data_IF_084209308859
#
_entry.id   IF_084209308859
#
_cell.length_a   1.000
_cell.length_b   1.000
_cell.length_c   1.000
_cell.angle_alpha   90.00
_cell.angle_beta   90.00
_cell.angle_gamma   90.00
#
_symmetry.space_group_name_H-M   'P 1'
#
loop_
_entity.id
_entity.type
_entity.pdbx_description
1 polymer ?
#
# COMPACT_ATOMS: atom_id res chain seq x y z
N UNK A 1 16.02 -14.62 2.76
CA UNK A 1 15.49 -13.54 1.46
C UNK A 1 14.44 -13.57 1.12
N UNK A 2 13.43 -13.13 1.98
CA UNK A 2 11.79 -13.21 2.02
C UNK A 2 11.16 -13.06 0.78
N UNK A 3 10.29 -13.55 0.55
CA UNK A 3 9.53 -13.97 -0.89
C UNK A 3 9.28 -12.61 -1.55
N UNK A 4 9.26 -11.49 -0.99
CA UNK A 4 9.58 -9.64 -1.22
C UNK A 4 10.37 -9.71 -2.28
N UNK A 5 11.46 -10.18 -1.85
CA UNK A 5 12.53 -9.40 -2.92
C UNK A 5 12.49 -9.60 -4.10
N UNK A 6 12.35 -10.57 -5.23
CA UNK A 6 11.45 -10.35 -6.44
C UNK A 6 10.53 -9.55 -7.16
N UNK A 7 9.82 -8.99 -6.11
CA UNK A 7 8.49 -8.35 -6.50
C UNK A 7 9.33 -6.50 -6.14
N UNK A 8 10.20 -6.13 -5.95
CA UNK A 8 10.43 -4.91 -5.18
C UNK A 8 10.97 -4.47 -7.01
N UNK A 9 10.34 -3.00 -7.14
CA UNK A 9 11.20 -2.65 -8.05
C UNK A 9 12.51 -2.27 -7.73
N UNK A 10 13.33 -1.38 -8.97
CA UNK A 10 14.50 -1.32 -8.96
C UNK A 10 14.70 0.14 -7.92
N UNK A 11 15.46 -0.13 -6.94
CA UNK A 11 15.38 1.05 -6.17
C UNK A 11 14.62 1.44 -5.20
N UNK A 12 13.47 0.33 -5.22
CA UNK A 12 12.17 0.44 -3.65
C UNK A 12 12.83 -0.54 -2.57
N UNK A 13 12.59 0.36 -1.21
CA UNK A 13 12.80 0.04 -0.20
C UNK A 13 11.72 0.09 0.03
N UNK A 14 11.90 -1.31 1.82
CA UNK A 14 10.81 -2.13 2.10
C UNK A 14 10.90 -0.50 3.75
N UNK A 15 9.98 -0.33 4.27
CA UNK A 15 9.77 0.42 4.87
C UNK A 15 9.38 -0.37 6.32
N UNK A 16 8.08 -0.94 5.96
CA UNK A 16 7.69 -2.21 7.36
C UNK A 16 7.31 -2.90 6.78
N UNK A 17 7.18 -4.32 7.71
CA UNK A 17 6.77 -5.56 7.43
C UNK A 17 5.92 -6.10 8.40
N UNK A 18 4.85 -6.34 8.14
CA UNK A 18 3.46 -6.99 8.58
C UNK A 18 3.18 -8.21 8.85
N UNK A 19 2.63 -8.95 9.74
CA UNK A 19 2.01 -9.99 9.82
C UNK A 19 0.74 -10.55 10.16
N UNK A 20 0.12 -11.37 9.72
CA UNK A 20 -1.20 -11.66 10.32
C UNK A 20 -1.33 -12.50 12.41
N UNK A 21 -1.76 -11.84 12.84
CA UNK A 21 -1.98 -12.30 14.63
C UNK A 21 -1.99 -13.75 14.82
N UNK A 22 -1.53 -14.09 15.49
CA UNK A 22 -1.38 -15.63 16.27
C UNK A 22 -2.85 -16.08 16.85
N UNK A 23 -3.06 -14.87 17.14
CA UNK A 23 -4.90 -15.63 17.56
C UNK A 23 -5.98 -15.73 16.74
N UNK A 24 -5.82 -15.35 15.00
CA UNK A 24 -6.85 -15.76 14.26
C UNK A 24 -6.44 -17.68 13.98
N UNK A 25 -5.38 -17.82 14.21
CA UNK A 25 -4.81 -19.16 14.00
C UNK A 25 -5.35 -20.10 15.37
N UNK A 26 -5.69 -19.41 16.48
CA UNK A 26 -5.68 -20.16 17.82
C UNK A 26 -7.21 -19.90 17.79
N UNK A 27 -7.88 -19.27 17.23
CA UNK A 27 -9.49 -19.32 17.44
C UNK A 27 -9.79 -20.02 16.16
N UNK A 28 -9.23 -20.11 15.02
CA UNK A 28 -9.90 -21.58 13.87
C UNK A 28 -9.06 -22.86 14.95
N UNK A 29 -8.10 -22.78 15.43
CA UNK A 29 -7.87 -23.71 15.65
C UNK A 29 -8.61 -24.82 17.01
N UNK A 30 -9.09 -23.65 17.81
CA UNK A 30 -9.62 -23.71 18.88
C UNK A 30 -11.53 -24.02 18.24
N UNK A 31 -11.90 -23.14 17.32
CA UNK A 31 -13.01 -23.78 17.24
C UNK A 31 -13.32 -25.36 16.08
N UNK A 32 -12.30 -25.72 15.77
CA UNK A 32 -12.20 -26.72 15.01
C UNK A 32 -12.16 -28.16 15.81
N UNK A 33 -11.19 -27.94 17.14
CA UNK A 33 -11.24 -28.61 18.10
C UNK A 33 -11.86 -28.91 18.91
N UNK A 34 -13.05 -27.80 19.01
CA UNK A 34 -14.70 -27.81 19.73
C UNK A 34 -15.40 -28.69 18.63
N UNK A 35 -15.26 -28.68 17.66
CA UNK A 35 -16.22 -29.55 16.21
C UNK A 35 -16.17 -31.10 16.32
N UNK A 36 -14.81 -31.13 16.83
CA UNK A 36 -14.39 -32.76 16.65
C UNK A 36 -14.44 -33.10 18.02
N UNK A 37 -14.27 -32.51 18.77
CA UNK A 37 -14.84 -32.81 20.50
C UNK A 37 -16.56 -33.43 20.72
N UNK A 38 -17.41 -32.07 19.73
CA UNK A 38 -18.52 -32.39 19.58
C UNK A 38 -19.18 -33.64 18.65
N UNK A 39 -18.18 -33.97 17.93
CA UNK A 39 -18.32 -35.33 16.98
C UNK A 39 -18.30 -36.45 17.67
N UNK A 40 -17.27 -36.34 17.95
CA UNK A 40 -16.78 -37.55 18.52
C UNK A 40 -17.75 -37.99 20.20
N UNK A 41 -18.18 -36.82 21.24
CA UNK A 41 -19.41 -37.20 21.87
C UNK A 41 -20.87 -37.35 21.10
N UNK A 42 -21.17 -36.88 19.95
CA UNK A 42 -22.07 -37.76 19.10
C UNK A 42 -21.96 -38.83 18.78
N UNK A 43 -21.34 -39.45 18.28
CA UNK A 43 -20.92 -40.81 17.96
C UNK A 43 -20.89 -41.77 19.11
N UNK A 44 -20.27 -41.34 20.16
CA UNK A 44 -20.43 -41.73 21.78
C UNK A 44 -21.84 -42.18 22.21
N UNK A 45 -22.77 -41.31 22.04
CA UNK A 45 -23.92 -40.52 22.09
C UNK A 45 -25.03 -41.59 21.60
N UNK A 46 -24.48 -41.74 20.37
CA UNK A 46 -25.12 -42.64 19.53
C UNK A 46 -24.95 -44.40 19.99
N UNK A 47 -23.65 -44.43 20.67
CA UNK A 47 -23.13 -45.86 20.27
C UNK A 47 -24.68 -46.38 21.63
N UNK A 48 -25.13 -45.64 22.65
CA UNK A 48 -25.72 -45.81 24.07
C UNK A 48 -26.92 -45.42 23.37
N UNK A 49 -27.15 -44.69 22.16
CA UNK A 49 -29.11 -44.48 21.89
C UNK A 49 -29.22 -45.64 21.39
N UNK A 50 -28.73 -46.28 20.17
CA UNK A 50 -28.77 -47.65 19.29
C UNK A 50 -28.15 -48.67 19.69
N UNK A 51 -28.25 -49.56 21.37
CA UNK A 51 -27.17 -50.53 21.06
C UNK A 51 -27.37 -51.72 20.63
N UNK A 52 -28.75 -51.94 19.97
CA UNK A 52 -29.09 -53.51 19.15
C UNK A 52 -29.84 -52.89 18.37
N UNK A 53 -29.76 -51.63 17.43
CA UNK A 53 -29.66 -51.24 15.57
C UNK A 53 -28.49 -52.08 14.85
N UNK A 54 -28.75 -52.41 13.91
CA UNK A 54 -28.08 -52.93 13.07
C UNK A 54 -28.21 -52.38 11.64
N UNK A 55 -27.59 -51.91 10.86
CA UNK A 55 -27.78 -51.59 9.30
C UNK A 55 -26.60 -52.28 8.62
N UNK A 56 -26.79 -52.90 7.51
CA UNK A 56 -25.18 -53.03 7.12
C UNK A 56 -24.53 -53.76 6.95
N UNK A 57 -24.78 -54.68 8.05
CA UNK A 57 -24.51 -55.84 9.05
C UNK A 57 -23.62 -55.24 9.68
N UNK A 58 -23.22 -53.63 10.15
CA UNK A 58 -22.59 -53.47 11.56
C UNK A 58 -23.55 -52.65 12.23
N UNK A 59 -23.34 -52.66 13.85
CA UNK A 59 -24.19 -51.87 14.38
C UNK A 59 -24.26 -50.25 14.18
N UNK A 60 -25.47 -49.84 14.20
CA UNK A 60 -25.87 -48.38 14.23
C UNK A 60 -24.57 -47.46 14.61
N UNK A 61 -24.31 -47.71 15.99
CA UNK A 61 -23.63 -46.48 16.06
C UNK A 61 -21.84 -46.91 15.90
N UNK A 62 -21.35 -47.89 15.54
CA UNK A 62 -20.10 -47.76 15.00
C UNK A 62 -20.22 -47.35 13.87
N UNK A 63 -21.42 -47.12 12.66
CA UNK A 63 -21.56 -46.73 11.21
C UNK A 63 -21.40 -44.87 11.89
N UNK A 64 -22.08 -44.73 12.62
CA UNK A 64 -22.15 -43.41 13.03
C UNK A 64 -20.86 -42.86 13.34
N UNK A 65 -20.46 -43.50 14.30
CA UNK A 65 -19.22 -43.30 15.00
C UNK A 65 -17.54 -43.28 14.18
N UNK A 66 -17.53 -44.18 13.12
CA UNK A 66 -16.88 -43.84 11.95
C UNK A 66 -17.02 -42.42 11.44
N UNK A 67 -18.43 -42.20 10.82
CA UNK A 67 -18.60 -41.08 10.20
C UNK A 67 -18.33 -40.00 11.01
N UNK A 68 -18.66 -40.02 11.97
CA UNK A 68 -17.60 -39.07 12.95
C UNK A 68 -16.29 -38.68 12.69
N UNK A 69 -15.78 -39.69 12.90
CA UNK A 69 -13.94 -39.84 12.85
C UNK A 69 -13.95 -39.68 11.92
N UNK A 70 -14.04 -39.72 10.40
CA UNK A 70 -13.87 -39.42 9.33
C UNK A 70 -14.38 -37.86 9.44
N UNK A 71 -15.03 -37.24 9.21
CA UNK A 71 -15.52 -35.98 9.64
C UNK A 71 -14.49 -35.14 9.97
N UNK A 72 -14.00 -35.56 11.61
CA UNK A 72 -12.80 -34.82 12.37
C UNK A 72 -11.53 -34.87 11.62
N UNK A 73 -11.25 -36.27 11.21
CA UNK A 73 -10.19 -36.35 10.51
C UNK A 73 -9.93 -35.43 9.01
N UNK A 74 -10.90 -35.05 8.14
CA UNK A 74 -11.33 -34.19 7.40
C UNK A 74 -10.93 -32.64 7.97
N UNK A 75 -11.39 -31.92 9.29
CA UNK A 75 -11.36 -30.96 9.98
C UNK A 75 -9.69 -30.62 10.40
N UNK A 76 -9.56 -31.75 10.84
CA UNK A 76 -8.02 -31.77 11.15
C UNK A 76 -6.92 -31.62 10.03
N UNK A 77 -7.80 -32.06 8.95
CA UNK A 77 -6.60 -31.53 7.58
C UNK A 77 -6.92 -30.28 7.16
N UNK A 78 -7.75 -29.78 7.81
CA UNK A 78 -8.19 -27.96 7.32
C UNK A 78 -7.87 -27.28 8.04
N UNK A 79 -7.59 -27.56 9.27
CA UNK A 79 -6.76 -26.78 10.60
C UNK A 79 -4.96 -26.79 9.69
N UNK A 80 -4.10 -27.64 8.82
CA UNK A 80 -3.61 -27.98 8.52
C UNK A 80 -3.19 -26.74 7.47
N UNK A 81 -4.02 -26.83 6.31
CA UNK A 81 -3.99 -25.90 5.43
C UNK A 81 -4.45 -24.03 5.84
N UNK A 82 -5.46 -23.87 7.02
CA UNK A 82 -5.38 -22.78 7.64
C UNK A 82 -3.92 -22.30 8.49
N UNK A 83 -2.94 -23.28 8.47
CA UNK A 83 -1.72 -23.02 9.36
C UNK A 83 -1.23 -22.31 8.28
N UNK A 84 -0.86 -22.94 7.11
CA UNK A 84 -0.13 -22.02 5.73
C UNK A 84 -1.16 -21.05 5.50
N UNK A 85 -2.05 -20.83 5.13
CA UNK A 85 -2.69 -19.55 5.05
C UNK A 85 -2.23 -18.37 5.80
N UNK A 86 -1.95 -18.59 6.92
CA UNK A 86 -2.04 -17.84 7.91
C UNK A 86 -0.04 -17.93 8.04
N UNK A 87 0.68 -18.47 8.34
CA UNK A 87 1.81 -18.61 8.06
C UNK A 87 2.26 -17.76 6.61
N UNK A 88 1.94 -17.89 5.46
CA UNK A 88 2.25 -17.09 4.18
C UNK A 88 1.53 -15.81 4.24
N UNK A 89 0.87 -15.15 4.79
CA UNK A 89 0.27 -14.14 4.47
C UNK A 89 1.01 -12.96 5.10
N UNK A 90 1.63 -12.14 4.44
CA UNK A 90 2.16 -11.43 4.57
C UNK A 90 2.01 -9.63 3.97
N UNK A 91 2.25 -8.55 4.97
CA UNK A 91 1.88 -7.51 4.51
C UNK A 91 3.52 -6.76 4.61
N UNK A 92 3.63 -6.04 3.32
CA UNK A 92 4.73 -4.93 3.12
C UNK A 92 4.25 -3.51 2.93
N UNK A 93 5.14 -2.22 3.34
CA UNK A 93 4.58 -1.30 3.12
C UNK A 93 6.28 -0.72 2.25
N UNK A 94 6.35 -0.30 1.34
CA UNK A 94 7.33 0.28 0.63
C UNK A 94 6.92 1.89 0.29
N UNK A 95 7.95 1.95 -0.26
CA UNK A 95 8.29 4.04 -0.04
C UNK A 95 7.02 4.39 -1.37
N UNK A 96 6.86 3.10 -2.02
CA UNK A 96 5.69 3.62 -3.50
C UNK A 96 4.48 3.22 -3.00
N UNK A 97 4.56 1.59 -2.88
CA UNK A 97 2.70 0.89 -2.26
C UNK A 97 3.19 -0.22 -1.07
N UNK A 98 1.74 -0.76 -1.14
CA UNK A 98 1.50 -1.59 -0.26
C UNK A 98 1.50 -2.53 -0.86
N UNK A 99 2.10 -3.79 -0.46
CA UNK A 99 1.94 -5.31 -1.13
C UNK A 99 0.99 -6.10 0.18
N UNK A 100 0.42 -6.79 -0.23
CA UNK A 100 -0.45 -7.78 -0.05
C UNK A 100 -0.37 -9.33 -0.24
N UNK A 101 1.15 -9.98 0.08
CA UNK A 101 1.16 -11.19 -0.31
C UNK A 101 -0.08 -12.25 0.50
N UNK A 102 -0.50 -13.39 0.03
CA UNK A 102 -0.81 -14.21 0.45
C UNK A 102 -1.12 -15.82 -0.72
N UNK A 103 -1.80 -16.74 -0.21
CA UNK A 103 -1.58 -18.23 -0.70
C UNK A 103 -0.97 -19.14 0.16
N UNK A 104 -1.55 -20.23 -0.64
CA UNK A 104 -0.61 -21.73 -0.22
C UNK A 104 0.38 -21.92 -1.57
N UNK A 105 -0.34 -22.28 -2.64
CA UNK A 105 0.00 -23.09 -3.30
C UNK A 105 0.04 -21.99 -4.82
N UNK A 106 -0.37 -20.70 -5.09
CA UNK A 106 -0.83 -20.22 -5.76
C UNK A 106 -0.45 -18.74 -5.26
N UNK A 107 0.73 -18.24 -5.33
CA UNK A 107 0.73 -16.72 -4.59
C UNK A 107 0.07 -15.79 -5.22
N UNK A 108 -0.52 -14.89 -4.67
CA UNK A 108 -0.94 -13.56 -4.73
C UNK A 108 -0.43 -12.11 -4.37
N UNK A 109 -0.17 -11.41 -5.08
CA UNK A 109 0.69 -10.23 -5.02
C UNK A 109 -0.54 -9.16 -5.08
N UNK A 110 -1.41 -8.29 -4.23
CA UNK A 110 -2.02 -7.64 -4.14
C UNK A 110 -1.18 -5.89 -4.40
N UNK A 111 -1.21 -5.25 -5.38
CA UNK A 111 -0.46 -3.79 -4.69
C UNK A 111 -1.65 -3.14 -5.02
N UNK A 112 -1.17 -2.04 -4.08
CA UNK A 112 -1.58 -0.17 -3.32
C UNK A 112 -1.10 0.03 -3.37
N UNK A 113 -0.82 1.28 -4.59
CA UNK A 113 0.14 2.39 -4.98
C UNK A 113 -0.23 3.34 -3.50
N UNK A 114 0.54 4.01 -2.84
CA UNK A 114 0.80 4.84 -1.81
C UNK A 114 -0.38 6.27 -2.43
N UNK A 115 -0.04 6.41 -3.48
CA UNK A 115 -0.77 7.89 -4.40
C UNK A 115 -2.36 7.94 -4.16
N UNK A 116 -2.36 6.39 -4.82
CA UNK A 116 -4.01 5.96 -4.90
C UNK A 116 -4.94 6.43 -3.53
N UNK A 117 -4.51 5.78 -2.53
CA UNK A 117 -4.81 5.56 -1.11
C UNK A 117 -5.71 6.99 -0.77
N UNK A 118 -7.36 6.50 -0.86
CA UNK A 118 -7.65 8.28 -0.53
C UNK A 118 -8.06 7.88 1.18
N UNK A 119 -8.84 6.89 1.74
CA UNK A 119 -8.79 6.66 3.19
C UNK A 119 -7.86 4.86 3.64
N UNK A 120 -7.45 5.37 4.95
CA UNK A 120 -7.24 4.13 5.68
C UNK A 120 -7.78 3.89 7.30
N UNK A 121 -9.11 3.33 7.12
CA UNK A 121 -9.80 2.68 8.44
C UNK A 121 -9.19 1.77 9.72
N UNK A 122 -8.85 2.37 10.31
CA UNK A 122 -8.46 1.39 11.81
C UNK A 122 -9.40 0.98 12.60
N UNK A 123 -9.62 -0.63 12.40
CA UNK A 123 -10.59 -1.21 13.11
C UNK A 123 -10.43 -1.81 14.71
N UNK A 124 -10.28 -1.88 15.88
CA UNK A 124 -9.49 -2.23 16.98
C UNK A 124 -10.57 -2.96 17.64
N UNK A 125 -10.70 -3.99 18.60
CA UNK A 125 -11.90 -4.39 19.56
C UNK A 125 -10.87 -4.08 20.67
N UNK A 126 -11.84 -4.11 21.66
CA UNK A 126 -11.57 -3.74 22.94
C UNK A 126 -10.14 -5.19 23.18
N UNK A 127 -10.74 -6.54 23.03
CA UNK A 127 -9.70 -7.50 22.97
C UNK A 127 -8.39 -7.71 22.22
N UNK A 128 -8.08 -6.93 20.90
CA UNK A 128 -7.48 -6.68 19.82
C UNK A 128 -6.82 -5.23 20.37
N UNK A 129 -7.48 -4.14 21.23
CA UNK A 129 -6.33 -3.76 21.69
C UNK A 129 -5.63 -3.89 23.34
N UNK A 130 -5.76 -5.31 23.61
CA UNK A 130 -5.14 -5.77 24.94
C UNK A 130 -3.99 -7.04 24.25
N UNK A 131 -4.40 -7.44 23.50
CA UNK A 131 -3.53 -8.69 22.59
C UNK A 131 -3.07 -7.79 21.26
N UNK A 132 -3.04 -6.38 21.06
CA UNK A 132 -2.55 -5.28 20.10
C UNK A 132 -2.17 -5.94 18.84
N UNK A 133 -3.63 -6.34 18.20
CA UNK A 133 -3.83 -6.93 16.97
C UNK A 133 -5.67 -5.76 16.54
N UNK A 134 -5.66 -6.02 15.24
CA UNK A 134 -7.03 -5.38 14.53
C UNK A 134 -7.03 -5.29 13.30
N UNK A 135 -7.67 -4.76 12.64
CA UNK A 135 -8.43 -4.68 11.07
C UNK A 135 -7.81 -3.25 10.69
N UNK A 136 -7.11 -3.65 9.31
CA UNK A 136 -6.83 -2.34 8.73
C UNK A 136 -7.72 -1.99 7.16
N UNK A 137 -8.26 -1.21 7.21
CA UNK A 137 -9.17 -1.24 6.08
C UNK A 137 -8.81 0.34 4.92
N UNK A 138 -8.44 -0.20 3.86
CA UNK A 138 -7.57 0.63 2.98
C UNK A 138 -8.32 0.91 1.87
N UNK A 139 -8.79 2.14 1.43
CA UNK A 139 -9.71 2.26 0.53
C UNK A 139 -9.38 3.01 -0.77
N UNK A 140 -9.74 2.45 -1.97
CA UNK A 140 -8.52 3.33 -3.28
C UNK A 140 -9.78 3.66 -4.16
N UNK A 141 -9.10 4.88 -4.66
CA UNK A 141 -9.82 5.31 -6.07
C UNK A 141 -9.99 4.32 -7.54
N UNK A 142 -9.18 2.94 -7.00
CA UNK A 142 -9.19 2.02 -8.18
C UNK A 142 -10.25 0.90 -8.43
N UNK A 143 -10.46 0.23 -9.78
CA UNK A 143 -11.59 -0.68 -9.49
C UNK A 143 -11.03 -1.80 -8.40
N UNK A 144 -10.48 -1.75 -7.66
CA UNK A 144 -10.01 -3.21 -6.77
C UNK A 144 -10.57 -2.63 -5.13
N UNK A 145 -11.09 -0.96 -5.49
CA UNK A 145 -12.16 -0.72 -4.50
C UNK A 145 -11.16 -0.77 -2.47
N UNK A 146 -11.23 -1.86 -2.28
CA UNK A 146 -11.35 -2.12 -0.66
C UNK A 146 -10.23 -3.13 -0.92
N UNK A 147 -9.05 -2.95 0.23
CA UNK A 147 -8.17 -4.01 0.45
C UNK A 147 -8.07 -3.86 2.18
N UNK A 148 -8.84 -5.09 2.34
CA UNK A 148 -8.20 -5.69 4.19
C UNK A 148 -7.88 -6.34 4.39
N UNK A 149 -6.78 -5.79 5.29
CA UNK A 149 -6.36 -6.55 5.97
C UNK A 149 -6.51 -7.02 7.28
N UNK A 150 -6.51 -8.13 7.69
CA UNK A 150 -7.76 -8.73 9.09
C UNK A 150 -6.26 -8.75 10.13
N UNK A 151 -6.82 -8.88 11.49
CA UNK A 151 -6.03 -8.81 12.45
C UNK A 151 -4.61 -9.06 12.20
N UNK A 152 -4.25 -7.83 11.97
CA UNK A 152 -2.57 -7.52 11.51
C UNK A 152 -2.45 -7.04 12.73
N UNK A 153 -0.87 -7.77 13.28
CA UNK A 153 -0.31 -7.83 14.54
C UNK A 153 0.13 -6.07 14.54
N UNK A 154 -0.31 -5.85 15.86
CA UNK A 154 0.43 -4.20 15.62
C UNK A 154 -0.01 -3.10 14.84
N UNK A 155 -1.37 -3.21 14.27
CA UNK A 155 -2.02 -2.45 13.51
C UNK A 155 -2.14 -0.97 13.41
N UNK A 156 -1.12 -0.51 14.63
CA UNK A 156 -0.69 0.55 15.46
C UNK A 156 0.53 1.19 14.55
N UNK A 157 1.14 0.32 14.71
CA UNK A 157 2.34 0.60 13.67
C UNK A 157 2.56 0.87 12.28
N UNK A 158 1.99 -0.40 11.86
CA UNK A 158 1.49 -0.04 10.30
C UNK A 158 0.96 0.79 10.21
N UNK A 159 -0.18 1.66 10.69
CA UNK A 159 -1.30 2.83 9.98
C UNK A 159 -0.10 3.77 10.31
N UNK A 160 0.53 4.17 11.35
CA UNK A 160 1.69 5.41 11.26
C UNK A 160 3.11 4.99 9.96
N UNK A 161 3.57 3.45 10.16
CA UNK A 161 4.28 3.31 9.04
C UNK A 161 3.80 3.90 7.60
N UNK A 162 2.52 3.46 7.11
CA UNK A 162 1.89 3.68 6.29
C UNK A 162 1.95 5.32 5.89
N UNK A 163 1.53 5.76 6.78
CA UNK A 163 1.32 7.46 7.02
C UNK A 163 2.66 8.09 6.96
N UNK A 164 3.54 7.50 7.21
CA UNK A 164 5.10 8.17 7.13
C UNK A 164 5.81 7.59 5.53
N UNK A 165 5.14 6.64 4.91
CA UNK A 165 5.41 6.37 3.58
C UNK A 165 4.89 7.48 2.40
N UNK A 166 3.74 7.41 3.03
CA UNK A 166 2.82 8.32 2.45
C UNK A 166 2.93 10.02 2.29
N UNK A 167 3.80 10.04 3.40
CA UNK A 167 3.90 11.62 3.41
C UNK A 167 5.75 11.94 3.24
N UNK A 168 6.50 11.35 3.15
CA UNK A 168 7.49 11.04 2.46
C UNK A 168 7.23 11.01 0.76
N UNK A 169 6.85 9.84 0.42
CA UNK A 169 6.66 9.67 -1.39
C UNK A 169 5.86 11.25 -1.92
N UNK A 170 5.20 11.75 -0.74
CA UNK A 170 4.36 13.51 -1.44
C UNK A 170 5.51 14.07 -0.86
N UNK A 171 6.21 14.74 0.34
CA UNK A 171 7.63 15.40 0.03
C UNK A 171 8.61 14.74 -1.26
N UNK A 172 8.76 13.65 -1.74
CA UNK A 172 9.80 13.63 -3.21
C UNK A 172 8.67 14.05 -4.43
N UNK A 173 7.40 13.82 -4.49
CA UNK A 173 6.99 15.02 -5.34
C UNK A 173 6.94 16.08 -5.50
N UNK A 174 6.42 16.85 -4.10
CA UNK A 174 6.63 18.47 -3.76
C UNK A 174 7.91 18.93 -4.15
N UNK A 175 8.89 18.39 -4.90
CA UNK A 175 10.48 19.13 -5.54
C UNK A 175 9.87 18.97 -6.56
N UNK A 176 9.06 18.13 -7.12
CA UNK A 176 8.64 18.47 -8.68
C UNK A 176 7.31 19.67 -9.16
N UNK A 177 7.07 19.92 -7.80
CA UNK A 177 5.71 21.10 -7.62
C UNK A 177 5.72 22.24 -8.60
N UNK A 178 4.66 22.47 -8.61
CA UNK A 178 4.10 23.55 -9.75
C UNK A 178 4.83 24.66 -9.92
N UNK A 179 4.90 25.10 -9.01
CA UNK A 179 5.55 26.69 -8.29
C UNK A 179 7.22 26.85 -9.16
N UNK A 180 7.49 25.24 -8.64
CA UNK A 180 9.04 25.78 -9.34
C UNK A 180 9.17 25.53 -10.96
N UNK A 181 8.48 24.62 -11.28
CA UNK A 181 8.15 24.77 -12.80
C UNK A 181 7.44 26.18 -13.43
N UNK A 182 6.81 26.78 -12.92
CA UNK A 182 6.19 28.36 -12.99
C UNK A 182 7.43 28.93 -12.60
N UNK A 183 8.17 28.91 -12.21
CA UNK A 183 9.15 30.09 -11.64
C UNK A 183 10.21 29.72 -12.41
N UNK A 184 9.89 28.83 -13.48
CA UNK A 184 11.70 28.15 -13.99
C UNK A 184 10.72 28.99 -15.81
N UNK A 185 9.92 28.39 -16.26
CA UNK A 185 8.76 28.88 -17.11
C UNK A 185 8.78 30.33 -17.19
N UNK A 186 8.68 30.86 -16.26
CA UNK A 186 8.48 32.91 -16.00
C UNK A 186 9.85 33.42 -15.77
N UNK A 187 10.90 32.27 -15.53
CA UNK A 187 12.07 33.14 -16.03
C UNK A 187 12.96 33.02 -17.15
N UNK A 188 12.11 32.34 -17.86
CA UNK A 188 12.25 32.00 -19.75
C UNK A 188 11.74 32.58 -20.37
N UNK A 189 10.12 33.30 -19.57
CA UNK A 189 9.69 33.96 -20.46
C UNK A 189 10.00 35.40 -20.49
N UNK A 190 10.32 35.87 -19.11
CA UNK A 190 11.01 37.03 -18.74
C UNK A 190 12.19 37.78 -19.58
N UNK A 191 12.97 36.66 -19.57
CA UNK A 191 14.57 36.64 -20.59
C UNK A 191 14.68 37.52 -21.72
N UNK A 192 13.34 37.17 -22.34
CA UNK A 192 13.35 38.29 -23.70
C UNK A 192 12.90 39.72 -23.32
N UNK A 193 11.79 39.62 -23.14
CA UNK A 193 11.33 40.84 -22.19
C UNK A 193 12.31 41.81 -21.24
N UNK A 194 12.45 41.46 -20.66
CA UNK A 194 13.67 42.31 -19.60
C UNK A 194 15.01 42.76 -20.21
N UNK A 195 15.44 42.01 -21.35
CA UNK A 195 16.62 42.56 -22.58
C UNK A 195 15.96 43.42 -23.38
N UNK A 196 14.63 42.85 -24.11
CA UNK A 196 13.90 44.49 -25.10
C UNK A 196 13.98 45.65 -24.17
N UNK A 197 13.48 45.12 -22.89
CA UNK A 197 13.40 46.84 -22.19
C UNK A 197 14.87 47.79 -21.83
N UNK A 198 15.64 46.80 -21.39
CA UNK A 198 16.79 47.31 -21.25
C UNK A 198 17.48 48.19 -22.20
N UNK A 199 17.61 47.27 -23.10
CA UNK A 199 18.00 47.73 -24.82
C UNK A 199 16.96 49.02 -25.07
N UNK A 200 15.72 49.29 -25.01
CA UNK A 200 14.93 50.43 -24.87
C UNK A 200 15.26 51.55 -24.07
N UNK A 201 16.03 51.22 -23.02
CA UNK A 201 16.24 52.34 -22.24
C UNK A 201 17.49 52.73 -22.75
N UNK A 202 18.75 51.89 -22.82
CA UNK A 202 19.95 52.42 -23.44
C UNK A 202 19.92 53.24 -24.36
N UNK A 203 18.87 53.13 -25.53
CA UNK A 203 18.58 53.47 -26.84
C UNK A 203 17.78 55.21 -26.47
N UNK A 204 17.30 54.95 -25.49
CA UNK A 204 17.08 56.26 -25.02
C UNK A 204 17.83 57.43 -24.20
N UNK A 205 18.50 56.62 -23.52
CA UNK A 205 20.43 57.42 -22.76
C UNK A 205 21.15 57.72 -24.11
N UNK A 206 21.34 56.86 -25.33
CA UNK A 206 22.33 57.38 -26.34
C UNK A 206 21.00 58.15 -27.34
N UNK A 207 20.05 58.54 -27.29
CA UNK A 207 19.57 59.43 -28.22
C UNK A 207 19.60 61.02 -27.17
N UNK A 208 19.13 60.93 -25.91
CA UNK A 208 19.53 61.99 -25.44
C UNK A 208 20.84 62.60 -25.46
N UNK A 209 22.12 61.70 -24.90
CA UNK A 209 23.44 62.09 -25.23
C UNK A 209 23.92 62.54 -26.75
N UNK A 210 23.32 62.07 -27.44
CA UNK A 210 23.22 62.89 -29.07
C UNK A 210 22.90 64.19 -28.98
N UNK A 211 21.24 64.09 -28.08
CA UNK A 211 20.34 65.67 -28.40
C UNK A 211 21.52 67.01 -27.33
N UNK A 212 22.02 66.27 -26.78
CA UNK A 212 23.07 66.76 -25.77
C UNK A 212 24.74 67.48 -26.14
N UNK A 213 24.59 66.64 -27.46
CA UNK A 213 25.94 67.42 -28.09
C UNK A 213 26.76 66.30 -28.18
N UNK A 214 26.76 65.18 -26.82
CA UNK A 214 28.30 64.63 -25.99
C UNK A 214 28.20 63.36 -27.13
N UNK A 215 27.56 62.86 -28.08
CA UNK A 215 28.22 62.17 -29.10
C UNK A 215 27.60 62.64 -30.62
N UNK A 216 28.73 62.04 -31.33
CA UNK A 216 27.90 62.36 -32.94
C UNK A 216 26.80 61.73 -33.22
N UNK A 217 26.54 61.96 -34.53
CA UNK A 217 25.33 61.11 -34.96
C UNK A 217 25.54 60.02 -35.64
N UNK A 218 26.80 59.71 -36.15
CA UNK A 218 27.14 58.33 -36.62
C UNK A 218 27.49 57.40 -35.26
N UNK A 219 28.25 57.74 -34.24
CA UNK A 219 28.68 56.98 -33.23
C UNK A 219 27.39 56.57 -32.39
N UNK A 220 26.04 57.05 -32.86
CA UNK A 220 24.80 56.83 -32.36
C UNK A 220 24.21 55.90 -33.38
N UNK A 221 24.61 56.10 -34.45
CA UNK A 221 23.91 55.07 -35.57
C UNK A 221 24.81 53.84 -35.32
N UNK A 222 26.04 53.94 -34.95
CA UNK A 222 26.83 52.85 -35.09
C UNK A 222 26.23 51.92 -33.37
N UNK A 223 26.21 52.53 -32.45
CA UNK A 223 25.60 51.78 -31.12
C UNK A 223 24.35 51.10 -31.41
N UNK A 224 23.41 51.51 -32.14
CA UNK A 224 22.34 51.30 -32.55
C UNK A 224 21.70 49.97 -32.71
N UNK A 225 22.82 50.05 -34.26
CA UNK A 225 22.57 48.81 -35.12
C UNK A 225 23.60 47.62 -33.98
N UNK A 226 24.44 47.97 -33.34
CA UNK A 226 24.89 47.02 -32.25
C UNK A 226 24.29 46.12 -31.34
N UNK A 227 23.24 47.22 -30.29
CA UNK A 227 22.52 46.74 -29.61
C UNK A 227 21.18 45.84 -30.46
N UNK A 228 20.96 46.34 -31.32
CA UNK A 228 19.63 46.01 -32.63
C UNK A 228 19.91 44.41 -32.44
N UNK A 229 21.39 43.93 -32.87
CA UNK A 229 21.62 42.78 -33.40
C UNK A 229 21.87 41.92 -32.34
N UNK A 230 22.08 42.54 -31.38
CA UNK A 230 22.00 41.44 -29.64
C UNK A 230 20.14 41.07 -29.56
N UNK A 231 19.97 41.26 -30.11
CA UNK A 231 18.00 40.60 -29.96
C UNK A 231 17.53 39.58 -31.22
#
# INVERSE_FOLDING_TARGET
MTAIDPLLGRGESIRYTGRQHVFVLISNVLTELVLVAVLIAAGAVSQAAFPNQVLAGMQVGVLVLLVCVTISLLVLGSAVLDYFRWSNEQYVITDQRVILLRGIFNIEAIDSSLEKINEVELRQSWLGRLFNFGDIEIITGSESGISRFRSLARPLDFKRAMNDARSDLKRSYAYLDQQALEAYLEREDRAPEAAVDDISHTLQRLAAMRDRGLISREEFEAKKRELLDRI
#
